data_IF_086860007297
#
_entry.id   IF_086860007297
#
_cell.length_a   1.000
_cell.length_b   1.000
_cell.length_c   1.000
_cell.angle_alpha   90.00
_cell.angle_beta   90.00
_cell.angle_gamma   90.00
#
_symmetry.space_group_name_H-M   'P 1'
#
loop_
_entity.id
_entity.type
_entity.pdbx_description
1 polymer ?
#
# COMPACT_ATOMS: atom_id res chain seq x y z
N UNK A 1 5.61 16.99 -3.95
CA UNK A 1 4.65 15.82 -4.35
C UNK A 1 3.30 15.83 -2.87
N UNK A 2 2.58 17.00 -2.89
CA UNK A 2 2.14 16.95 -1.79
C UNK A 2 0.97 16.50 -1.59
N UNK A 3 0.46 15.37 -2.10
CA UNK A 3 -0.68 14.58 -1.64
C UNK A 3 0.01 13.25 -0.74
N UNK A 4 1.00 12.39 -1.14
CA UNK A 4 1.87 11.72 -0.06
C UNK A 4 1.27 12.33 1.82
N UNK A 5 1.78 13.67 2.27
CA UNK A 5 1.15 13.59 3.44
C UNK A 5 -0.14 13.39 3.77
N UNK A 6 -1.16 12.97 2.95
CA UNK A 6 -2.38 12.59 3.04
C UNK A 6 -2.72 10.98 3.20
N UNK A 7 -1.85 10.20 2.99
CA UNK A 7 -1.66 8.57 2.68
C UNK A 7 -1.89 7.92 3.59
N UNK A 8 -2.77 7.23 3.69
CA UNK A 8 -3.49 6.50 5.22
C UNK A 8 -2.00 5.92 5.77
N UNK A 9 -1.30 4.69 5.00
CA UNK A 9 -0.72 3.82 5.28
C UNK A 9 0.70 4.67 6.44
N UNK A 10 0.83 6.05 5.90
CA UNK A 10 1.59 6.31 6.80
C UNK A 10 1.88 5.85 8.34
N UNK A 11 0.66 6.29 9.11
CA UNK A 11 0.05 5.65 10.46
C UNK A 11 0.67 4.03 10.55
N UNK A 12 0.86 3.32 9.61
CA UNK A 12 0.71 2.08 9.48
C UNK A 12 2.22 1.25 9.85
N UNK A 13 2.44 0.14 9.75
CA UNK A 13 3.92 -0.40 9.58
C UNK A 13 3.90 -1.00 8.52
N UNK A 14 5.09 -0.48 8.39
CA UNK A 14 6.15 -0.45 6.79
C UNK A 14 6.28 -1.92 6.42
N UNK A 15 6.32 -3.40 7.23
CA UNK A 15 6.44 -4.28 6.75
C UNK A 15 4.77 -5.08 6.35
N UNK A 16 3.88 -4.39 6.72
CA UNK A 16 2.46 -4.61 5.94
C UNK A 16 2.26 -4.94 4.16
N UNK A 17 3.81 -3.68 4.00
CA UNK A 17 3.57 -3.38 2.93
C UNK A 17 4.49 -4.00 1.45
N UNK A 18 5.17 -4.27 2.29
CA UNK A 18 6.98 -5.03 1.73
C UNK A 18 6.96 -6.97 2.82
N UNK A 19 6.17 -7.91 2.21
CA UNK A 19 6.18 -8.67 2.46
C UNK A 19 7.53 -10.05 2.18
N UNK A 20 7.89 -10.73 3.60
CA UNK A 20 9.25 -11.80 3.31
C UNK A 20 8.78 -12.27 2.13
N UNK A 21 7.36 -12.96 2.05
CA UNK A 21 7.48 -13.63 0.86
C UNK A 21 6.36 -13.67 0.13
N UNK A 22 6.25 -13.94 -0.87
CA UNK A 22 5.23 -13.64 -1.89
C UNK A 22 3.75 -14.80 -1.74
N UNK A 23 4.17 -15.96 -1.44
CA UNK A 23 3.41 -16.87 -1.09
C UNK A 23 2.93 -17.66 -0.28
N UNK A 24 1.71 -18.41 -0.46
CA UNK A 24 1.18 -18.75 0.75
C UNK A 24 -0.01 -18.09 1.61
N UNK A 25 -0.38 -18.59 2.98
CA UNK A 25 -1.38 -18.32 3.36
C UNK A 25 -1.02 -16.88 4.41
N UNK A 26 -0.25 -16.64 4.83
CA UNK A 26 0.45 -15.25 5.56
C UNK A 26 0.56 -14.59 4.37
N UNK A 27 1.43 -14.60 3.12
CA UNK A 27 1.12 -13.67 2.78
C UNK A 27 -0.18 -12.98 2.14
N UNK A 28 -0.95 -13.82 1.47
CA UNK A 28 -1.93 -13.14 1.30
C UNK A 28 -3.26 -12.46 2.23
N UNK A 29 -2.59 -13.20 3.43
CA UNK A 29 -3.19 -12.27 4.90
C UNK A 29 -2.91 -11.01 4.60
N UNK A 30 -1.92 -10.72 4.52
CA UNK A 30 -0.84 -9.97 4.78
C UNK A 30 -1.45 -8.50 3.78
N UNK A 31 -1.14 -9.35 2.05
CA UNK A 31 -1.97 -8.43 1.25
C UNK A 31 -3.22 -8.05 1.26
N UNK A 32 -4.28 -8.80 2.09
CA UNK A 32 -5.66 -8.24 2.38
C UNK A 32 -5.86 -6.97 2.90
N UNK A 33 -4.84 -7.22 3.99
CA UNK A 33 -4.96 -5.84 5.18
C UNK A 33 -4.24 -4.75 4.44
N UNK A 34 -3.10 -5.50 3.75
CA UNK A 34 -2.29 -4.18 3.01
C UNK A 34 -3.77 -3.21 1.88
N UNK A 35 -4.70 -3.97 1.71
CA UNK A 35 -4.93 -3.49 0.08
C UNK A 35 -6.09 -2.88 1.30
N UNK A 36 -6.61 -3.21 2.55
CA UNK A 36 -7.78 -2.40 3.38
C UNK A 36 -7.05 -1.50 3.39
N UNK A 37 -6.23 -0.58 3.98
CA UNK A 37 -5.32 0.24 4.04
C UNK A 37 -5.75 1.20 2.50
N UNK A 38 -5.38 0.71 1.50
CA UNK A 38 -5.74 1.17 0.66
C UNK A 38 -6.67 1.84 0.41
N UNK A 39 -7.93 0.89 0.47
CA UNK A 39 -9.42 1.18 0.04
C UNK A 39 -9.93 2.38 0.86
N UNK A 40 -9.22 2.58 2.04
CA UNK A 40 -9.11 3.40 2.73
C UNK A 40 -8.82 4.87 2.57
N UNK A 41 -7.52 4.66 1.89
CA UNK A 41 -6.56 5.56 1.58
C UNK A 41 -7.04 6.92 0.69
N UNK A 42 -7.12 8.34 1.18
CA UNK A 42 -7.65 9.60 -0.05
C UNK A 42 -7.02 9.61 -1.09
N UNK A 43 -5.93 9.14 -0.94
CA UNK A 43 -4.81 9.24 -2.27
C UNK A 43 -4.57 8.55 -3.03
N UNK A 44 -5.44 7.55 -2.79
CA UNK A 44 -5.16 5.81 -3.69
C UNK A 44 -5.34 5.84 -5.03
N UNK A 45 -5.68 6.95 -5.45
CA UNK A 45 -5.65 7.36 -7.12
C UNK A 45 -4.40 7.95 -7.39
N UNK A 46 -3.76 8.78 -7.09
CA UNK A 46 -2.58 9.47 -7.53
C UNK A 46 -1.41 8.50 -6.77
N UNK A 47 -1.69 7.69 -5.93
CA UNK A 47 -0.53 6.64 -5.70
C UNK A 47 -0.24 5.98 -6.47
N UNK A 48 -1.74 5.11 -7.25
CA UNK A 48 -1.59 4.27 -8.29
C UNK A 48 -0.79 4.86 -9.65
N UNK A 49 -1.26 5.83 -9.85
CA UNK A 49 -0.57 6.59 -10.93
C UNK A 49 0.66 7.08 -11.35
N UNK A 50 1.16 7.84 -9.74
CA UNK A 50 2.29 7.21 -9.71
C UNK A 50 3.55 6.07 -9.44
N UNK A 51 2.94 4.94 -8.75
CA UNK A 51 3.07 3.57 -9.19
C UNK A 51 3.82 3.30 -10.86
N UNK A 52 2.32 3.62 -11.00
CA UNK A 52 2.33 2.65 -12.76
C UNK A 52 3.59 3.82 -13.39
N UNK A 53 3.60 5.26 -13.14
CA UNK A 53 4.06 5.97 -14.28
C UNK A 53 6.18 5.98 -13.94
N UNK A 54 6.14 5.36 -12.18
CA UNK A 54 7.37 5.73 -12.05
C UNK A 54 7.90 4.10 -11.97
N UNK A 55 7.19 2.99 -11.88
CA UNK A 55 7.47 1.80 -11.44
C UNK A 55 8.01 1.47 -10.84
N UNK A 56 7.62 2.19 -9.40
CA UNK A 56 7.61 1.61 -8.32
C UNK A 56 6.76 0.86 -7.36
#
# INVERSE_FOLDING_TARGET
MEWWRYAACVDEDPELFFPVGMSGPAAQEQQARAREVCRRCPVRDECLEYALSTGV
#
